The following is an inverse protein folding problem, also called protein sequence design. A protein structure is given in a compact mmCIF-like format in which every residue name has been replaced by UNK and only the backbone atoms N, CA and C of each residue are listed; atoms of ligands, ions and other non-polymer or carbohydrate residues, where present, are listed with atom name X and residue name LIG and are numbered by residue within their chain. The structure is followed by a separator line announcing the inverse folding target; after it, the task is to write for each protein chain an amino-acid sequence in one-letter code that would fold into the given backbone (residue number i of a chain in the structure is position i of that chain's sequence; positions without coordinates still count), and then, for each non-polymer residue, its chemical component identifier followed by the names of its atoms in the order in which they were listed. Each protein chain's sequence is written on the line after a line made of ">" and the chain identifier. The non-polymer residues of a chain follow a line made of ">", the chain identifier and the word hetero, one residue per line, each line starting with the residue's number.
data_IF_858308741543
#
_entry.id   IF_858308741543
#
_cell.length_a   1.000
_cell.length_b   1.000
_cell.length_c   1.000
_cell.angle_alpha   90.00
_cell.angle_beta   90.00
_cell.angle_gamma   90.00
#
_symmetry.space_group_name_H-M   'P 1'
#
loop_
_entity.id
_entity.type
_entity.pdbx_description
1 polymer ?
2 polymer ?
3 non-polymer ?
4 water ?
#
# COMPACT_ATOMS: atom_id res chain seq x y z
N UNK A 1 1.50 -4.57 -12.98
CA UNK A 1 2.85 -4.34 -12.45
C UNK A 1 3.35 -5.53 -11.64
N UNK A 2 4.34 -6.23 -12.15
CA UNK A 2 4.88 -7.39 -11.45
C UNK A 2 5.80 -6.90 -10.35
N UNK A 3 5.60 -7.43 -9.14
CA UNK A 3 6.32 -6.91 -7.98
C UNK A 3 6.87 -7.99 -7.04
N UNK A 4 7.80 -7.57 -6.18
CA UNK A 4 8.36 -8.42 -5.14
C UNK A 4 8.09 -7.78 -3.79
N UNK A 5 7.51 -8.54 -2.87
CA UNK A 5 7.11 -7.97 -1.59
C UNK A 5 8.11 -8.37 -0.52
N UNK A 6 8.56 -7.41 0.28
CA UNK A 6 9.37 -7.72 1.46
C UNK A 6 8.77 -7.12 2.72
N UNK A 7 8.12 -7.95 3.52
CA UNK A 7 7.63 -7.50 4.81
C UNK A 7 8.75 -7.34 5.82
N UNK A 8 8.68 -6.27 6.61
CA UNK A 8 9.65 -6.06 7.69
C UNK A 8 8.91 -5.82 9.00
N UNK A 9 9.12 -6.70 9.97
CA UNK A 9 8.35 -6.62 11.20
C UNK A 9 7.03 -7.36 11.10
N UNK A 10 6.29 -7.32 12.20
CA UNK A 10 5.09 -8.14 12.33
C UNK A 10 3.94 -7.71 11.41
N UNK A 11 3.60 -6.43 11.46
CA UNK A 11 2.54 -5.89 10.60
C UNK A 11 2.91 -6.08 9.13
N UNK A 12 4.16 -5.75 8.79
CA UNK A 12 4.62 -5.87 7.41
C UNK A 12 4.49 -7.28 6.85
N UNK A 13 4.83 -8.27 7.66
CA UNK A 13 4.74 -9.65 7.20
C UNK A 13 3.29 -10.08 7.03
N UNK A 14 2.43 -9.57 7.90
CA UNK A 14 1.01 -9.87 7.82
C UNK A 14 0.36 -9.25 6.57
N UNK A 15 0.67 -7.99 6.31
CA UNK A 15 0.12 -7.31 5.14
C UNK A 15 0.71 -7.90 3.86
N UNK A 16 2.02 -8.16 3.86
CA UNK A 16 2.65 -8.80 2.70
C UNK A 16 2.05 -10.18 2.39
N UNK A 17 1.71 -10.95 3.43
CA UNK A 17 1.03 -12.23 3.23
C UNK A 17 -0.36 -12.06 2.62
N UNK A 18 -1.11 -11.07 3.10
CA UNK A 18 -2.48 -10.85 2.63
C UNK A 18 -2.48 -10.47 1.14
N UNK A 19 -1.57 -9.58 0.77
CA UNK A 19 -1.42 -9.17 -0.63
C UNK A 19 -1.05 -10.35 -1.52
N UNK A 20 -0.08 -11.17 -1.11
CA UNK A 20 0.30 -12.33 -1.89
C UNK A 20 -0.85 -13.31 -2.00
N UNK A 21 -1.57 -13.47 -0.89
CA UNK A 21 -2.74 -14.34 -0.85
C UNK A 21 -3.85 -13.84 -1.81
N UNK A 22 -4.06 -12.54 -1.86
CA UNK A 22 -5.03 -11.99 -2.81
C UNK A 22 -4.60 -12.26 -4.25
N UNK A 23 -3.34 -11.97 -4.55
CA UNK A 23 -2.79 -12.20 -5.88
C UNK A 23 -2.90 -13.66 -6.32
N UNK A 24 -2.71 -14.58 -5.38
CA UNK A 24 -2.70 -16.02 -5.68
C UNK A 24 -4.10 -16.55 -5.93
N UNK A 25 -5.03 -16.17 -5.05
CA UNK A 25 -6.40 -16.64 -5.14
C UNK A 25 -7.08 -16.16 -6.43
N UNK A 26 -6.85 -14.90 -6.78
CA UNK A 26 -7.41 -14.34 -8.02
C UNK A 26 -6.69 -14.85 -9.25
N UNK A 27 -5.48 -15.35 -9.08
CA UNK A 27 -4.71 -15.81 -10.22
C UNK A 27 -4.10 -14.70 -11.05
N UNK A 28 -4.03 -13.48 -10.53
CA UNK A 28 -3.44 -12.38 -11.30
C UNK A 28 -1.93 -12.55 -11.57
N UNK A 29 -1.21 -13.12 -10.60
CA UNK A 29 0.21 -13.41 -10.78
C UNK A 29 1.13 -12.19 -10.76
N UNK A 30 0.69 -11.11 -10.14
CA UNK A 30 1.45 -9.86 -10.15
C UNK A 30 2.54 -9.91 -9.11
N UNK A 31 2.31 -10.68 -8.06
CA UNK A 31 3.28 -10.83 -6.99
C UNK A 31 4.20 -11.98 -7.35
N UNK A 32 5.45 -11.66 -7.68
CA UNK A 32 6.38 -12.69 -8.15
C UNK A 32 6.96 -13.46 -6.97
N UNK A 33 7.05 -12.79 -5.83
CA UNK A 33 7.55 -13.44 -4.63
C UNK A 33 7.23 -12.57 -3.44
N UNK A 34 7.34 -13.15 -2.25
CA UNK A 34 7.07 -12.44 -1.00
C UNK A 34 7.96 -13.03 0.08
N UNK A 35 8.62 -12.17 0.84
CA UNK A 35 9.51 -12.59 1.92
C UNK A 35 9.21 -11.75 3.15
N UNK A 36 9.20 -12.37 4.32
CA UNK A 36 9.04 -11.59 5.54
C UNK A 36 10.31 -11.64 6.38
N UNK A 37 10.75 -10.47 6.82
CA UNK A 37 11.91 -10.33 7.67
C UNK A 37 11.46 -9.85 9.04
N UNK A 38 12.01 -10.43 10.10
CA UNK A 38 11.64 -10.04 11.46
C UNK A 38 12.71 -10.44 12.45
N UNK A 39 12.54 -10.01 13.69
CA UNK A 39 13.48 -10.30 14.77
C UNK A 39 12.74 -11.07 15.85
N UNK A 40 11.44 -11.25 15.65
CA UNK A 40 10.62 -12.06 16.54
C UNK A 40 10.35 -13.38 15.82
N UNK A 41 10.83 -14.48 16.39
CA UNK A 41 10.72 -15.76 15.69
C UNK A 41 9.27 -16.23 15.53
N UNK A 42 8.48 -16.08 16.60
CA UNK A 42 7.08 -16.50 16.59
C UNK A 42 6.25 -15.87 15.46
N UNK A 43 6.48 -14.59 15.19
CA UNK A 43 5.80 -13.90 14.10
C UNK A 43 6.02 -14.58 12.76
N UNK A 44 7.23 -15.07 12.55
CA UNK A 44 7.58 -15.62 11.25
C UNK A 44 7.01 -17.00 11.05
N UNK A 45 6.83 -17.73 12.14
CA UNK A 45 6.43 -19.13 12.05
C UNK A 45 5.01 -19.31 11.52
N UNK A 46 4.18 -18.28 11.67
CA UNK A 46 2.78 -18.39 11.29
C UNK A 46 2.53 -18.02 9.83
N UNK A 47 3.48 -17.31 9.24
CA UNK A 47 3.32 -16.81 7.87
C UNK A 47 3.57 -17.86 6.80
N UNK A 48 2.79 -17.79 5.70
CA UNK A 48 2.89 -18.72 4.58
C UNK A 48 3.88 -18.28 3.50
N UNK A 49 4.66 -17.23 3.78
CA UNK A 49 5.67 -16.76 2.85
C UNK A 49 7.04 -17.17 3.34
N UNK A 50 8.04 -17.06 2.48
CA UNK A 50 9.43 -17.26 2.88
C UNK A 50 9.77 -16.29 4.01
N UNK A 51 10.47 -16.79 5.02
CA UNK A 51 10.79 -15.98 6.21
C UNK A 51 12.30 -15.89 6.44
N UNK A 52 12.74 -14.73 6.91
CA UNK A 52 14.13 -14.53 7.32
C UNK A 52 14.19 -13.95 8.73
N UNK A 53 14.84 -14.68 9.63
CA UNK A 53 15.01 -14.22 11.00
C UNK A 53 16.37 -13.55 11.11
N UNK A 54 16.37 -12.33 11.62
CA UNK A 54 17.61 -11.59 11.82
C UNK A 54 17.72 -11.17 13.28
N UNK A 55 18.94 -10.84 13.70
CA UNK A 55 19.18 -10.23 14.99
C UNK A 55 19.27 -11.12 16.21
N UNK A 56 19.27 -12.44 16.03
CA UNK A 56 19.32 -13.38 17.17
C UNK A 56 20.49 -13.15 18.11
N UNK A 57 21.61 -12.65 17.57
CA UNK A 57 22.78 -12.39 18.39
C UNK A 57 22.57 -11.20 19.30
N UNK A 58 21.54 -10.40 19.01
CA UNK A 58 21.22 -9.21 19.82
C UNK A 58 19.98 -9.43 20.72
N UNK A 59 18.90 -9.94 20.13
CA UNK A 59 17.61 -10.01 20.82
C UNK A 59 16.98 -11.41 20.86
N UNK A 60 17.77 -12.43 20.53
CA UNK A 60 17.37 -13.83 20.77
C UNK A 60 15.97 -14.21 20.23
N UNK A 61 15.63 -13.77 19.03
CA UNK A 61 14.36 -14.14 18.44
C UNK A 61 13.10 -13.58 19.10
N UNK A 62 13.25 -12.60 19.98
CA UNK A 62 12.07 -12.08 20.69
C UNK A 62 11.73 -10.61 20.42
N UNK A 63 12.10 -10.11 19.24
CA UNK A 63 11.71 -8.78 18.80
C UNK A 63 12.51 -7.69 19.49
N UNK A 64 12.32 -6.44 19.07
CA UNK A 64 13.08 -5.33 19.65
C UNK A 64 12.22 -4.41 20.51
N UNK A 65 10.96 -4.80 20.75
CA UNK A 65 10.11 -4.14 21.72
C UNK A 65 9.93 -2.65 21.52
N UNK A 66 9.78 -2.25 20.26
CA UNK A 66 9.42 -0.88 19.93
C UNK A 66 10.62 0.03 19.92
N UNK A 67 11.81 -0.56 20.03
CA UNK A 67 13.06 0.19 19.97
C UNK A 67 13.46 0.36 18.50
N UNK A 68 13.16 1.54 17.96
CA UNK A 68 13.43 1.91 16.59
C UNK A 68 14.93 1.83 16.22
N UNK A 69 15.79 2.30 17.12
CA UNK A 69 17.21 2.36 16.83
C UNK A 69 17.86 0.96 16.85
N UNK A 70 17.32 0.08 17.67
CA UNK A 70 17.74 -1.32 17.66
C UNK A 70 17.23 -2.00 16.39
N UNK A 71 16.03 -1.63 15.95
CA UNK A 71 15.47 -2.16 14.72
C UNK A 71 16.29 -1.82 13.50
N UNK A 72 16.85 -0.62 13.50
CA UNK A 72 17.69 -0.16 12.40
C UNK A 72 19.07 -0.86 12.41
N UNK A 73 19.68 -0.96 13.59
CA UNK A 73 21.03 -1.54 13.73
C UNK A 73 21.07 -3.00 13.30
N UNK A 74 20.02 -3.73 13.64
CA UNK A 74 19.96 -5.15 13.30
C UNK A 74 19.82 -5.33 11.78
N UNK A 75 19.03 -4.48 11.15
CA UNK A 75 18.90 -4.53 9.70
C UNK A 75 20.21 -4.11 9.02
N UNK A 76 20.96 -3.21 9.63
CA UNK A 76 22.26 -2.83 9.08
C UNK A 76 23.22 -4.02 9.09
N UNK A 77 23.32 -4.69 10.24
CA UNK A 77 24.25 -5.79 10.44
C UNK A 77 23.90 -7.00 9.60
N UNK A 78 22.61 -7.20 9.40
CA UNK A 78 22.13 -8.45 8.83
C UNK A 78 21.52 -8.29 7.44
N UNK A 79 21.73 -7.13 6.81
CA UNK A 79 21.10 -6.89 5.50
C UNK A 79 21.54 -7.81 4.38
N UNK A 80 22.79 -8.28 4.43
CA UNK A 80 23.30 -9.22 3.43
C UNK A 80 22.43 -10.48 3.40
N UNK A 81 22.16 -11.05 4.57
CA UNK A 81 21.27 -12.21 4.67
C UNK A 81 19.87 -11.88 4.12
N UNK A 82 19.40 -10.66 4.38
CA UNK A 82 18.13 -10.22 3.80
C UNK A 82 18.22 -10.12 2.28
N UNK A 83 19.18 -9.33 1.78
CA UNK A 83 19.40 -9.18 0.33
C UNK A 83 19.56 -10.52 -0.38
N UNK A 84 20.11 -11.51 0.33
CA UNK A 84 20.39 -12.82 -0.27
C UNK A 84 19.15 -13.70 -0.38
N UNK A 85 18.17 -13.42 0.46
CA UNK A 85 16.87 -14.05 0.30
C UNK A 85 16.25 -13.56 -1.01
N UNK A 86 16.58 -12.32 -1.40
CA UNK A 86 16.04 -11.70 -2.60
C UNK A 86 16.75 -12.08 -3.89
N UNK A 87 17.94 -12.67 -3.77
CA UNK A 87 18.72 -13.04 -4.94
C UNK A 87 17.89 -13.79 -5.98
N UNK A 88 17.39 -14.96 -5.59
CA UNK A 88 16.61 -15.77 -6.51
C UNK A 88 15.13 -15.38 -6.52
N UNK A 89 14.82 -14.24 -5.93
CA UNK A 89 13.42 -13.81 -5.80
C UNK A 89 13.08 -12.52 -6.55
N UNK A 90 13.93 -11.50 -6.44
CA UNK A 90 13.80 -10.32 -7.30
C UNK A 90 14.33 -10.72 -8.67
N UNK A 91 13.48 -11.38 -9.44
CA UNK A 91 13.92 -11.87 -10.73
C UNK A 91 13.97 -10.72 -11.72
N UNK A 92 14.25 -11.04 -12.98
CA UNK A 92 14.38 -10.05 -14.03
C UNK A 92 13.03 -9.45 -14.38
N UNK A 93 11.98 -10.23 -14.14
CA UNK A 93 10.64 -9.82 -14.49
C UNK A 93 10.07 -8.78 -13.54
N UNK A 94 10.75 -8.52 -12.42
CA UNK A 94 10.21 -7.61 -11.42
C UNK A 94 10.16 -6.17 -11.93
N UNK A 95 9.03 -5.51 -11.74
CA UNK A 95 8.89 -4.15 -12.25
C UNK A 95 8.97 -3.12 -11.14
N UNK A 96 8.95 -3.60 -9.91
CA UNK A 96 9.02 -2.76 -8.74
C UNK A 96 9.27 -3.65 -7.53
N UNK A 97 9.65 -3.03 -6.41
CA UNK A 97 9.78 -3.73 -5.14
C UNK A 97 9.07 -2.96 -4.04
N UNK A 98 8.20 -3.64 -3.30
CA UNK A 98 7.50 -3.02 -2.17
C UNK A 98 8.10 -3.47 -0.85
N UNK A 99 8.62 -2.52 -0.05
CA UNK A 99 8.99 -2.83 1.32
C UNK A 99 7.77 -2.53 2.20
N UNK A 100 7.16 -3.56 2.77
CA UNK A 100 5.92 -3.40 3.52
C UNK A 100 6.19 -3.35 5.04
N UNK A 101 5.78 -2.28 5.69
CA UNK A 101 6.08 -2.09 7.12
C UNK A 101 5.03 -1.31 7.91
N UNK A 102 4.86 -1.72 9.17
CA UNK A 102 4.19 -0.90 10.15
C UNK A 102 5.17 0.15 10.63
N UNK A 103 4.86 1.42 10.41
CA UNK A 103 5.82 2.48 10.74
C UNK A 103 5.96 2.75 12.24
N UNK A 104 5.00 2.30 13.06
CA UNK A 104 5.04 2.58 14.49
C UNK A 104 5.83 1.59 15.34
N UNK A 105 6.10 0.41 14.80
CA UNK A 105 6.78 -0.64 15.53
C UNK A 105 8.25 -0.35 15.76
N UNK A 106 9.02 -1.37 16.10
CA UNK A 106 10.45 -1.21 16.28
C UNK A 106 11.18 -1.74 15.06
N UNK A 107 10.83 -2.95 14.65
CA UNK A 107 11.51 -3.63 13.56
C UNK A 107 11.25 -3.00 12.20
N UNK A 108 9.97 -2.84 11.86
CA UNK A 108 9.60 -2.25 10.60
C UNK A 108 10.07 -0.83 10.57
N UNK A 109 9.71 -0.09 11.62
CA UNK A 109 10.09 1.32 11.75
C UNK A 109 11.58 1.53 11.52
N UNK A 110 12.40 0.75 12.22
CA UNK A 110 13.84 0.87 12.11
C UNK A 110 14.38 0.29 10.83
N UNK A 111 13.99 -0.94 10.51
CA UNK A 111 14.53 -1.66 9.37
C UNK A 111 14.02 -1.24 7.99
N UNK A 112 12.78 -0.75 7.91
CA UNK A 112 12.24 -0.42 6.58
C UNK A 112 13.09 0.60 5.82
N UNK A 113 13.44 1.73 6.45
CA UNK A 113 14.20 2.73 5.70
C UNK A 113 15.55 2.19 5.28
N UNK A 114 16.18 1.44 6.20
CA UNK A 114 17.48 0.84 5.92
C UNK A 114 17.42 -0.09 4.71
N UNK A 115 16.45 -0.99 4.68
CA UNK A 115 16.31 -1.90 3.56
C UNK A 115 15.90 -1.17 2.27
N UNK A 116 15.04 -0.15 2.41
CA UNK A 116 14.62 0.62 1.23
C UNK A 116 15.82 1.32 0.61
N UNK A 117 16.63 1.96 1.46
CA UNK A 117 17.81 2.68 1.00
C UNK A 117 18.86 1.73 0.41
N UNK A 118 18.94 0.51 0.93
CA UNK A 118 19.87 -0.47 0.38
C UNK A 118 19.42 -0.95 -1.02
N UNK A 119 18.14 -1.23 -1.16
CA UNK A 119 17.59 -1.74 -2.42
C UNK A 119 17.57 -0.68 -3.51
N UNK A 120 17.22 0.55 -3.13
CA UNK A 120 17.16 1.66 -4.07
C UNK A 120 18.52 1.92 -4.71
N UNK A 121 19.58 1.53 -4.01
CA UNK A 121 20.92 1.85 -4.46
C UNK A 121 21.57 0.75 -5.29
N UNK A 122 20.78 -0.18 -5.79
CA UNK A 122 21.31 -1.28 -6.59
C UNK A 122 20.39 -1.76 -7.71
N UNK A 123 19.09 -1.85 -7.43
CA UNK A 123 18.13 -2.30 -8.44
C UNK A 123 17.68 -1.13 -9.31
N UNK A 124 17.32 -1.42 -10.56
CA UNK A 124 16.92 -0.35 -11.48
C UNK A 124 15.45 0.01 -11.32
N UNK A 125 14.66 -0.91 -10.77
CA UNK A 125 13.22 -0.68 -10.64
C UNK A 125 12.89 0.17 -9.42
N UNK A 126 11.72 0.83 -9.43
CA UNK A 126 11.40 1.62 -8.23
C UNK A 126 11.29 0.75 -6.97
N UNK A 127 11.74 1.31 -5.86
CA UNK A 127 11.52 0.72 -4.54
C UNK A 127 10.50 1.56 -3.78
N UNK A 128 9.35 0.96 -3.51
CA UNK A 128 8.26 1.64 -2.81
C UNK A 128 8.17 1.09 -1.40
N UNK A 129 7.74 1.93 -0.46
CA UNK A 129 7.38 1.47 0.86
C UNK A 129 5.86 1.50 0.97
N UNK A 130 5.28 0.36 1.32
CA UNK A 130 3.88 0.32 1.70
C UNK A 130 3.87 0.45 3.23
N UNK A 131 3.58 1.66 3.70
CA UNK A 131 3.73 1.97 5.11
C UNK A 131 2.43 2.09 5.88
N UNK A 132 2.36 1.41 7.03
CA UNK A 132 1.17 1.50 7.89
C UNK A 132 1.31 2.54 8.99
N UNK A 133 0.43 3.54 8.94
CA UNK A 133 0.40 4.61 9.93
C UNK A 133 -0.37 4.12 11.16
N UNK A 134 0.16 4.39 12.37
CA UNK A 134 -0.54 3.92 13.57
C UNK A 134 -1.81 4.71 13.78
N UNK A 135 -2.82 4.07 14.37
CA UNK A 135 -4.01 4.81 14.76
C UNK A 135 -3.68 5.89 15.77
N UNK A 136 -4.48 6.95 15.74
CA UNK A 136 -4.30 8.09 16.63
C UNK A 136 -4.39 7.76 18.12
N UNK A 137 -5.02 6.64 18.47
CA UNK A 137 -5.09 6.25 19.88
C UNK A 137 -3.84 5.50 20.37
N UNK A 138 -2.97 5.11 19.45
CA UNK A 138 -1.78 4.34 19.81
C UNK A 138 -0.80 5.18 20.63
N UNK A 139 0.03 4.50 21.42
CA UNK A 139 0.94 5.19 22.32
C UNK A 139 1.90 6.16 21.68
N UNK A 140 2.30 7.15 22.44
CA UNK A 140 3.30 8.12 22.01
C UNK A 140 4.54 7.49 21.37
N UNK A 141 5.00 6.38 21.95
CA UNK A 141 6.18 5.69 21.45
C UNK A 141 6.02 5.29 20.00
N UNK A 142 4.83 4.83 19.66
CA UNK A 142 4.50 4.38 18.32
C UNK A 142 4.33 5.57 17.37
N UNK A 143 3.79 6.67 17.88
CA UNK A 143 3.65 7.89 17.09
C UNK A 143 5.03 8.43 16.72
N UNK A 144 5.93 8.45 17.71
CA UNK A 144 7.32 8.89 17.51
C UNK A 144 8.10 7.98 16.54
N UNK A 145 8.02 6.67 16.74
CA UNK A 145 8.62 5.73 15.79
C UNK A 145 8.14 5.98 14.34
N UNK A 146 6.84 6.17 14.18
CA UNK A 146 6.25 6.37 12.87
C UNK A 146 6.64 7.71 12.29
N UNK A 147 6.72 8.72 13.15
CA UNK A 147 7.10 10.06 12.70
C UNK A 147 8.46 10.05 12.05
N UNK A 148 9.45 9.54 12.78
CA UNK A 148 10.81 9.43 12.28
C UNK A 148 10.91 8.50 11.07
N UNK A 149 10.26 7.34 11.16
CA UNK A 149 10.27 6.37 10.07
C UNK A 149 9.69 6.98 8.78
N UNK A 150 8.53 7.63 8.89
CA UNK A 150 7.87 8.24 7.74
C UNK A 150 8.77 9.28 7.11
N UNK A 151 9.43 10.07 7.95
CA UNK A 151 10.34 11.09 7.46
C UNK A 151 11.48 10.43 6.67
N UNK A 152 12.01 9.34 7.20
CA UNK A 152 13.17 8.72 6.56
C UNK A 152 12.80 8.02 5.26
N UNK A 153 11.74 7.23 5.28
CA UNK A 153 11.33 6.52 4.06
C UNK A 153 10.90 7.48 2.96
N UNK A 154 10.33 8.63 3.31
CA UNK A 154 9.92 9.58 2.29
C UNK A 154 11.11 10.17 1.53
N UNK A 155 12.29 10.08 2.13
CA UNK A 155 13.51 10.51 1.44
C UNK A 155 14.19 9.37 0.69
N UNK A 156 14.20 8.18 1.28
CA UNK A 156 14.98 7.08 0.74
C UNK A 156 14.23 6.23 -0.29
N UNK A 157 12.92 6.14 -0.17
CA UNK A 157 12.12 5.34 -1.08
C UNK A 157 11.72 6.13 -2.32
N UNK A 158 11.27 5.45 -3.35
CA UNK A 158 10.83 6.17 -4.55
C UNK A 158 9.44 6.73 -4.32
N UNK A 159 8.67 6.05 -3.49
CA UNK A 159 7.45 6.62 -2.92
C UNK A 159 6.98 5.81 -1.73
N UNK A 160 6.18 6.46 -0.88
CA UNK A 160 5.61 5.81 0.27
C UNK A 160 4.10 5.82 0.17
N UNK A 161 3.52 4.66 -0.15
CA UNK A 161 2.07 4.52 -0.17
C UNK A 161 1.59 4.27 1.26
N UNK A 162 0.78 5.18 1.79
CA UNK A 162 0.40 5.11 3.20
C UNK A 162 -0.96 4.49 3.43
N UNK A 163 -1.02 3.62 4.44
CA UNK A 163 -2.26 3.08 4.93
C UNK A 163 -2.50 3.61 6.34
N UNK A 164 -3.60 4.33 6.51
CA UNK A 164 -4.01 4.79 7.84
C UNK A 164 -4.94 3.75 8.49
N UNK A 165 -4.46 3.10 9.55
CA UNK A 165 -5.25 2.10 10.26
C UNK A 165 -6.59 2.65 10.75
N UNK A 166 -6.58 3.90 11.16
CA UNK A 166 -7.80 4.58 11.57
C UNK A 166 -8.81 4.73 10.43
N UNK A 167 -8.36 4.59 9.18
CA UNK A 167 -9.28 4.75 8.04
C UNK A 167 -10.14 3.50 7.83
N UNK A 168 -9.77 2.40 8.47
CA UNK A 168 -10.46 1.14 8.27
C UNK A 168 -10.91 0.56 9.60
N UNK A 169 -12.15 0.88 9.95
CA UNK A 169 -12.72 0.52 11.23
C UNK A 169 -14.15 0.03 11.04
N UNK A 170 -14.54 -0.96 11.83
CA UNK A 170 -15.89 -1.51 11.75
C UNK A 170 -16.35 -1.68 13.19
N UNK A 171 -17.53 -1.14 13.52
CA UNK A 171 -18.01 -1.21 14.89
C UNK A 171 -18.13 -2.66 15.37
N UNK A 172 -17.66 -2.90 16.60
CA UNK A 172 -17.81 -4.20 17.22
C UNK A 172 -16.69 -5.20 16.96
N UNK A 173 -15.81 -4.89 16.02
CA UNK A 173 -14.77 -5.83 15.62
C UNK A 173 -13.76 -6.16 16.74
N UNK A 174 -13.35 -7.42 16.78
CA UNK A 174 -12.27 -7.83 17.66
C UNK A 174 -10.95 -7.23 17.17
N UNK A 175 -9.95 -7.25 18.03
CA UNK A 175 -8.66 -6.66 17.72
C UNK A 175 -8.00 -7.32 16.52
N UNK A 176 -8.06 -8.65 16.48
CA UNK A 176 -7.41 -9.37 15.39
C UNK A 176 -8.22 -9.28 14.10
N UNK A 177 -9.55 -9.29 14.22
CA UNK A 177 -10.44 -9.08 13.07
C UNK A 177 -10.18 -7.72 12.42
N UNK A 178 -10.03 -6.71 13.27
CA UNK A 178 -9.74 -5.37 12.79
C UNK A 178 -8.51 -5.36 11.90
N UNK A 179 -7.42 -5.93 12.40
CA UNK A 179 -6.16 -5.95 11.66
C UNK A 179 -6.29 -6.75 10.39
N UNK A 180 -6.89 -7.94 10.47
CA UNK A 180 -7.14 -8.73 9.27
C UNK A 180 -8.01 -7.97 8.26
N UNK A 181 -9.06 -7.30 8.74
CA UNK A 181 -9.95 -6.54 7.86
C UNK A 181 -9.20 -5.42 7.17
N UNK A 182 -8.31 -4.76 7.90
CA UNK A 182 -7.49 -3.70 7.28
C UNK A 182 -6.59 -4.30 6.22
N UNK A 183 -5.91 -5.37 6.57
CA UNK A 183 -4.98 -6.00 5.65
C UNK A 183 -5.69 -6.46 4.38
N UNK A 184 -6.88 -7.00 4.55
CA UNK A 184 -7.63 -7.54 3.43
C UNK A 184 -8.12 -6.44 2.49
N UNK A 185 -8.51 -5.30 3.06
CA UNK A 185 -8.98 -4.19 2.24
C UNK A 185 -7.80 -3.63 1.48
N UNK A 186 -6.65 -3.58 2.15
CA UNK A 186 -5.48 -3.02 1.49
C UNK A 186 -5.03 -3.95 0.39
N UNK A 187 -5.07 -5.25 0.68
CA UNK A 187 -4.69 -6.25 -0.29
C UNK A 187 -5.52 -6.14 -1.59
N UNK A 188 -6.83 -6.02 -1.45
CA UNK A 188 -7.71 -5.89 -2.62
C UNK A 188 -7.40 -4.66 -3.45
N UNK A 189 -7.28 -3.51 -2.78
CA UNK A 189 -6.88 -2.26 -3.41
C UNK A 189 -5.55 -2.32 -4.15
N UNK A 190 -4.51 -2.76 -3.45
CA UNK A 190 -3.17 -2.81 -4.03
C UNK A 190 -3.08 -3.89 -5.09
N UNK A 191 -3.63 -5.06 -4.78
CA UNK A 191 -3.66 -6.17 -5.72
C UNK A 191 -4.29 -5.81 -7.07
N UNK A 192 -5.41 -5.07 -7.03
CA UNK A 192 -6.09 -4.68 -8.25
C UNK A 192 -5.23 -3.69 -9.00
N UNK A 193 -4.57 -2.80 -8.27
CA UNK A 193 -3.66 -1.84 -8.90
C UNK A 193 -2.53 -2.57 -9.62
N UNK A 194 -1.97 -3.58 -8.95
CA UNK A 194 -0.92 -4.39 -9.53
C UNK A 194 -1.43 -5.24 -10.68
N UNK A 195 -2.66 -5.72 -10.57
CA UNK A 195 -3.21 -6.61 -11.60
C UNK A 195 -3.59 -5.89 -12.90
N UNK A 196 -3.97 -4.63 -12.80
CA UNK A 196 -4.42 -3.86 -13.97
C UNK A 196 -3.40 -3.88 -15.10
N UNK A 197 -2.12 -3.87 -14.74
CA UNK A 197 -1.05 -3.88 -15.72
C UNK A 197 -0.80 -5.25 -16.33
N UNK A 198 -1.45 -6.28 -15.80
CA UNK A 198 -1.18 -7.63 -16.28
C UNK A 198 -2.28 -8.17 -17.19
N UNK A 199 -3.31 -7.36 -17.42
CA UNK A 199 -4.34 -7.65 -18.42
C UNK A 199 -5.01 -9.01 -18.25
N UNK A 207 -6.72 -1.69 -21.06
CA UNK A 207 -5.65 -2.24 -20.24
C UNK A 207 -4.62 -1.17 -19.87
N UNK A 208 -4.45 -0.97 -18.57
CA UNK A 208 -3.59 0.08 -18.03
C UNK A 208 -2.13 -0.34 -17.96
N UNK A 209 -1.27 0.27 -18.78
CA UNK A 209 0.16 -0.05 -18.78
C UNK A 209 0.71 0.10 -17.37
N UNK A 210 1.70 -0.73 -17.04
CA UNK A 210 2.38 -0.64 -15.75
C UNK A 210 3.09 0.71 -15.63
N UNK A 211 3.47 1.28 -16.77
CA UNK A 211 4.20 2.54 -16.76
C UNK A 211 3.35 3.71 -16.25
N UNK A 212 2.02 3.59 -16.31
CA UNK A 212 1.12 4.60 -15.76
C UNK A 212 1.24 4.67 -14.24
N UNK A 213 1.40 3.50 -13.62
CA UNK A 213 1.60 3.42 -12.17
C UNK A 213 2.96 4.03 -11.80
N UNK A 214 3.99 3.65 -12.55
CA UNK A 214 5.34 4.14 -12.30
C UNK A 214 5.44 5.65 -12.45
N UNK A 215 4.82 6.19 -13.50
CA UNK A 215 4.86 7.63 -13.73
C UNK A 215 4.00 8.43 -12.75
N UNK A 216 2.96 7.80 -12.22
CA UNK A 216 2.17 8.41 -11.16
C UNK A 216 2.98 8.56 -9.87
N UNK A 217 3.72 7.51 -9.51
CA UNK A 217 4.52 7.51 -8.28
C UNK A 217 5.88 8.18 -8.43
N UNK A 218 6.24 8.52 -9.67
CA UNK A 218 7.57 9.02 -10.01
C UNK A 218 7.95 10.31 -9.27
N UNK A 219 6.96 11.13 -8.96
CA UNK A 219 7.17 12.38 -8.24
C UNK A 219 7.74 12.17 -6.83
N UNK A 220 7.45 11.02 -6.23
CA UNK A 220 7.97 10.73 -4.91
C UNK A 220 7.07 11.16 -3.76
N UNK A 221 7.58 10.99 -2.55
CA UNK A 221 6.86 11.37 -1.34
C UNK A 221 5.67 10.49 -1.07
N UNK A 222 4.67 11.03 -0.38
CA UNK A 222 3.55 10.24 0.09
C UNK A 222 2.54 9.94 -1.02
N UNK A 223 2.07 8.70 -1.07
CA UNK A 223 1.00 8.37 -1.99
C UNK A 223 -0.20 7.78 -1.27
N UNK A 224 -1.37 7.86 -1.91
CA UNK A 224 -2.58 7.27 -1.35
C UNK A 224 -3.32 6.50 -2.42
N UNK A 225 -4.11 5.52 -2.00
CA UNK A 225 -4.82 4.70 -2.96
C UNK A 225 -6.29 4.64 -2.62
N UNK A 226 -7.11 5.19 -3.50
CA UNK A 226 -8.54 5.25 -3.25
C UNK A 226 -9.31 4.14 -3.93
N UNK A 227 -10.37 3.68 -3.28
CA UNK A 227 -11.24 2.66 -3.86
C UNK A 227 -12.71 2.85 -3.49
N UNK A 228 -13.59 2.68 -4.47
CA UNK A 228 -15.03 2.61 -4.22
C UNK A 228 -15.72 1.86 -5.36
N UNK A 229 -16.84 1.20 -5.05
CA UNK A 229 -17.54 0.41 -6.06
C UNK A 229 -19.06 0.58 -6.02
N UNK A 230 -19.71 0.15 -7.08
CA UNK A 230 -21.16 0.30 -7.21
C UNK A 230 -21.68 -0.79 -8.11
N UNK A 231 -22.93 -1.17 -7.92
CA UNK A 231 -23.56 -2.12 -8.81
C UNK A 231 -23.57 -1.56 -10.22
N UNK A 232 -23.31 -2.41 -11.21
CA UNK A 232 -23.38 -1.99 -12.60
C UNK A 232 -24.64 -2.48 -13.28
N UNK A 233 -25.27 -1.57 -14.01
CA UNK A 233 -26.30 -1.93 -14.95
C UNK A 233 -25.62 -2.51 -16.18
N UNK A 234 -26.28 -3.46 -16.85
CA UNK A 234 -25.80 -4.04 -18.11
C UNK A 234 -25.68 -2.97 -19.19
N UNK A 235 -26.50 -1.94 -19.09
CA UNK A 235 -26.44 -0.82 -20.03
C UNK A 235 -25.44 0.21 -19.53
N UNK A 236 -24.43 0.50 -20.36
CA UNK A 236 -23.38 1.46 -20.01
C UNK A 236 -23.92 2.86 -19.72
N UNK A 237 -24.89 3.32 -20.51
CA UNK A 237 -25.52 4.62 -20.28
C UNK A 237 -26.12 4.79 -18.87
N UNK A 238 -26.61 3.71 -18.26
CA UNK A 238 -27.16 3.81 -16.91
C UNK A 238 -26.08 3.99 -15.86
N UNK A 239 -24.81 3.81 -16.24
CA UNK A 239 -23.75 3.75 -15.25
C UNK A 239 -22.93 5.02 -15.22
N UNK A 240 -23.38 6.05 -15.92
CA UNK A 240 -22.62 7.29 -15.99
C UNK A 240 -22.45 7.90 -14.60
N UNK A 241 -23.57 7.99 -13.88
CA UNK A 241 -23.57 8.46 -12.49
C UNK A 241 -22.73 7.60 -11.56
N UNK A 242 -22.88 6.28 -11.69
CA UNK A 242 -22.07 5.33 -10.93
C UNK A 242 -20.55 5.59 -11.06
N UNK A 243 -20.09 5.85 -12.29
CA UNK A 243 -18.67 6.14 -12.52
C UNK A 243 -18.24 7.45 -11.85
N UNK A 244 -19.09 8.48 -11.96
CA UNK A 244 -18.83 9.77 -11.31
C UNK A 244 -18.73 9.62 -9.80
N UNK A 245 -19.66 8.88 -9.23
CA UNK A 245 -19.78 8.87 -7.79
C UNK A 245 -18.74 7.94 -7.16
N UNK A 246 -18.52 6.76 -7.74
CA UNK A 246 -17.42 5.91 -7.25
C UNK A 246 -16.08 6.65 -7.30
N UNK A 247 -15.87 7.41 -8.37
CA UNK A 247 -14.62 8.16 -8.53
C UNK A 247 -14.51 9.23 -7.46
N UNK A 248 -15.58 10.00 -7.25
CA UNK A 248 -15.62 10.96 -6.13
C UNK A 248 -15.36 10.31 -4.77
N UNK A 249 -16.02 9.18 -4.53
CA UNK A 249 -15.86 8.52 -3.24
C UNK A 249 -14.43 8.02 -3.05
N UNK A 250 -13.86 7.45 -4.12
CA UNK A 250 -12.51 6.92 -4.08
C UNK A 250 -11.51 8.00 -3.68
N UNK A 251 -11.71 9.19 -4.23
CA UNK A 251 -10.84 10.33 -3.95
C UNK A 251 -11.13 11.00 -2.59
N UNK A 252 -12.40 11.05 -2.19
CA UNK A 252 -12.77 11.80 -1.00
C UNK A 252 -12.98 10.96 0.28
N UNK A 253 -13.65 9.83 0.18
CA UNK A 253 -13.86 8.99 1.36
C UNK A 253 -13.08 7.67 1.35
N UNK A 254 -12.81 7.11 0.19
CA UNK A 254 -12.33 5.74 0.12
C UNK A 254 -10.83 5.60 0.02
N UNK A 255 -10.11 6.63 0.44
CA UNK A 255 -8.67 6.67 0.28
C UNK A 255 -7.94 6.02 1.47
N UNK A 256 -6.82 5.38 1.20
CA UNK A 256 -6.07 4.65 2.22
C UNK A 256 -5.46 5.60 3.26
N UNK A 257 -5.22 6.84 2.83
CA UNK A 257 -4.86 7.96 3.71
C UNK A 257 -5.91 9.07 3.59
N UNK A 258 -6.60 9.44 4.69
CA UNK A 258 -7.60 10.51 4.63
C UNK A 258 -7.08 11.86 4.16
N UNK A 259 -7.95 12.63 3.50
CA UNK A 259 -7.62 13.98 3.02
C UNK A 259 -6.40 14.01 2.09
N UNK A 260 -6.40 13.13 1.09
CA UNK A 260 -5.27 13.04 0.17
C UNK A 260 -5.52 13.63 -1.22
N UNK A 261 -6.49 14.54 -1.32
CA UNK A 261 -6.87 15.13 -2.62
C UNK A 261 -5.76 15.94 -3.28
N UNK A 262 -5.09 16.76 -2.50
CA UNK A 262 -4.10 17.68 -3.04
C UNK A 262 -2.84 16.93 -3.49
N UNK A 263 -2.85 16.42 -4.71
CA UNK A 263 -1.76 15.57 -5.18
C UNK A 263 -1.11 16.06 -6.46
N UNK A 264 0.15 15.68 -6.63
CA UNK A 264 0.92 16.10 -7.79
C UNK A 264 0.55 15.27 -9.01
N UNK A 265 0.19 14.00 -8.79
CA UNK A 265 -0.14 13.12 -9.90
C UNK A 265 -1.26 12.19 -9.49
N UNK A 266 -1.96 11.65 -10.47
CA UNK A 266 -3.05 10.74 -10.18
C UNK A 266 -3.21 9.74 -11.30
N UNK A 267 -3.72 8.57 -10.96
CA UNK A 267 -4.07 7.56 -11.94
C UNK A 267 -5.47 7.06 -11.66
N UNK A 268 -6.36 7.25 -12.64
CA UNK A 268 -7.75 6.85 -12.47
C UNK A 268 -8.04 5.59 -13.27
N UNK A 269 -8.36 4.54 -12.55
CA UNK A 269 -8.67 3.26 -13.17
C UNK A 269 -10.14 2.99 -12.86
N UNK A 270 -10.92 2.81 -13.92
CA UNK A 270 -12.29 2.35 -13.78
C UNK A 270 -12.27 0.88 -14.13
N UNK A 271 -12.72 0.04 -13.20
CA UNK A 271 -12.71 -1.40 -13.41
C UNK A 271 -14.13 -1.96 -13.56
N UNK A 272 -14.28 -2.97 -14.41
CA UNK A 272 -15.56 -3.62 -14.58
C UNK A 272 -15.67 -4.24 -15.95
N UNK A 273 -16.85 -4.73 -16.30
CA UNK A 273 -17.07 -5.28 -17.62
C UNK A 273 -17.11 -4.17 -18.67
N UNK A 274 -16.32 -4.31 -19.75
CA UNK A 274 -16.19 -3.31 -20.82
C UNK A 274 -17.50 -2.73 -21.34
N UNK A 275 -18.49 -3.58 -21.59
CA UNK A 275 -19.79 -3.14 -22.10
C UNK A 275 -20.56 -2.22 -21.15
N UNK A 276 -20.24 -2.27 -19.86
CA UNK A 276 -20.98 -1.49 -18.87
C UNK A 276 -20.34 -0.13 -18.55
N UNK A 277 -19.10 0.06 -18.99
CA UNK A 277 -18.35 1.28 -18.69
C UNK A 277 -18.57 2.35 -19.77
N UNK A 278 -19.31 3.42 -19.42
CA UNK A 278 -19.70 4.45 -20.38
C UNK A 278 -18.58 5.44 -20.71
N UNK A 279 -18.46 5.78 -21.99
CA UNK A 279 -17.45 6.73 -22.44
C UNK A 279 -17.56 8.07 -21.72
N UNK A 280 -18.77 8.62 -21.67
CA UNK A 280 -18.95 9.93 -21.07
C UNK A 280 -18.70 9.90 -19.55
N UNK A 281 -19.05 8.79 -18.93
CA UNK A 281 -18.77 8.62 -17.50
C UNK A 281 -17.29 8.70 -17.19
N UNK A 282 -16.51 7.92 -17.93
CA UNK A 282 -15.06 7.86 -17.72
C UNK A 282 -14.39 9.20 -17.99
N UNK A 283 -14.75 9.82 -19.11
CA UNK A 283 -14.17 11.10 -19.52
C UNK A 283 -14.44 12.15 -18.46
N UNK A 284 -15.71 12.31 -18.09
CA UNK A 284 -16.08 13.25 -17.04
C UNK A 284 -15.46 12.91 -15.68
N UNK A 285 -15.33 11.62 -15.35
CA UNK A 285 -14.74 11.26 -14.05
C UNK A 285 -13.27 11.65 -13.94
N UNK A 286 -12.52 11.42 -15.01
CA UNK A 286 -11.12 11.81 -15.05
C UNK A 286 -11.00 13.32 -14.99
N UNK A 287 -11.86 14.03 -15.71
CA UNK A 287 -11.79 15.48 -15.73
C UNK A 287 -12.08 16.03 -14.34
N UNK A 288 -13.08 15.44 -13.68
CA UNK A 288 -13.35 15.78 -12.28
C UNK A 288 -12.13 15.59 -11.35
N UNK A 289 -11.42 14.48 -11.50
CA UNK A 289 -10.22 14.24 -10.68
C UNK A 289 -9.21 15.34 -10.93
N UNK A 290 -9.04 15.74 -12.19
CA UNK A 290 -8.12 16.81 -12.54
C UNK A 290 -8.50 18.14 -11.88
N UNK A 291 -9.80 18.44 -11.81
CA UNK A 291 -10.27 19.67 -11.18
C UNK A 291 -10.14 19.61 -9.67
N UNK A 292 -10.39 18.44 -9.10
CA UNK A 292 -10.34 18.28 -7.64
C UNK A 292 -8.91 18.26 -7.09
N UNK A 293 -7.98 17.61 -7.78
CA UNK A 293 -6.61 17.52 -7.30
C UNK A 293 -5.75 18.74 -7.65
N UNK A 294 -6.10 19.42 -8.72
CA UNK A 294 -5.26 20.49 -9.24
C UNK A 294 -4.05 19.95 -9.99
N UNK A 295 -3.96 18.62 -10.12
CA UNK A 295 -2.82 17.98 -10.76
C UNK A 295 -2.79 18.20 -12.27
N UNK A 296 -1.60 18.46 -12.82
CA UNK A 296 -1.40 18.56 -14.26
C UNK A 296 -1.01 17.21 -14.87
N UNK A 297 -1.00 16.16 -14.04
CA UNK A 297 -0.58 14.84 -14.48
C UNK A 297 -1.59 13.78 -14.07
N UNK A 298 -2.83 13.92 -14.52
CA UNK A 298 -3.85 12.92 -14.29
C UNK A 298 -3.87 11.97 -15.47
N UNK A 299 -3.56 10.71 -15.18
CA UNK A 299 -3.59 9.64 -16.18
C UNK A 299 -4.82 8.78 -15.95
N UNK A 300 -5.20 8.01 -16.95
CA UNK A 300 -6.37 7.16 -16.79
C UNK A 300 -6.33 5.93 -17.68
N UNK A 301 -7.04 4.89 -17.24
CA UNK A 301 -7.14 3.68 -18.03
C UNK A 301 -8.23 2.80 -17.47
N UNK A 302 -8.65 1.82 -18.24
CA UNK A 302 -9.71 0.92 -17.78
C UNK A 302 -9.19 -0.49 -17.59
N UNK A 303 -9.72 -1.16 -16.57
CA UNK A 303 -9.35 -2.52 -16.21
C UNK A 303 -10.55 -3.42 -16.49
N UNK A 304 -10.57 -4.09 -17.64
CA UNK A 304 -11.68 -5.01 -17.95
C UNK A 304 -11.63 -6.29 -17.11
N UNK A 305 -12.66 -6.53 -16.31
CA UNK A 305 -12.75 -7.76 -15.53
C UNK A 305 -14.20 -8.21 -15.30
N UNK A 306 -14.39 -9.50 -15.05
CA UNK A 306 -15.71 -10.04 -14.77
C UNK A 306 -16.19 -9.58 -13.41
N UNK A 307 -17.39 -9.01 -13.38
CA UNK A 307 -17.96 -8.45 -12.16
C UNK A 307 -19.40 -8.04 -12.44
N UNK A 308 -20.19 -7.92 -11.38
CA UNK A 308 -21.53 -7.37 -11.52
C UNK A 308 -21.50 -5.90 -11.14
N UNK A 309 -20.29 -5.42 -10.86
CA UNK A 309 -20.10 -4.07 -10.37
C UNK A 309 -19.12 -3.26 -11.23
N UNK A 310 -18.96 -2.01 -10.84
CA UNK A 310 -17.96 -1.12 -11.42
C UNK A 310 -17.20 -0.56 -10.25
N UNK A 311 -15.94 -0.22 -10.44
CA UNK A 311 -15.22 0.46 -9.38
C UNK A 311 -14.24 1.46 -9.96
N UNK A 312 -13.95 2.50 -9.17
CA UNK A 312 -12.87 3.40 -9.47
C UNK A 312 -11.74 3.12 -8.48
N UNK A 313 -10.55 2.98 -9.03
CA UNK A 313 -9.37 2.76 -8.22
C UNK A 313 -8.49 3.94 -8.57
N UNK A 314 -8.26 4.83 -7.62
CA UNK A 314 -7.49 6.04 -7.89
C UNK A 314 -6.22 6.14 -7.06
N UNK A 315 -5.06 6.08 -7.74
CA UNK A 315 -3.77 6.25 -7.10
C UNK A 315 -3.41 7.72 -7.13
N UNK A 316 -3.05 8.28 -5.97
CA UNK A 316 -2.64 9.67 -5.89
C UNK A 316 -1.19 9.75 -5.47
N UNK A 317 -0.35 10.35 -6.30
CA UNK A 317 1.07 10.41 -6.00
C UNK A 317 1.45 11.82 -5.60
N UNK A 318 2.43 11.95 -4.71
CA UNK A 318 2.87 13.26 -4.24
C UNK A 318 1.77 13.99 -3.48
N UNK A 319 1.20 13.32 -2.50
CA UNK A 319 0.12 13.89 -1.69
C UNK A 319 0.67 14.97 -0.76
N UNK A 320 -0.07 16.07 -0.62
CA UNK A 320 0.34 17.14 0.28
C UNK A 320 -0.83 17.83 0.99
N UNK A 321 -0.50 18.56 2.05
CA UNK A 321 -1.47 19.31 2.83
C UNK A 321 -2.64 18.46 3.34
N UNK A 322 -2.34 17.21 3.67
CA UNK A 322 -3.32 16.30 4.27
C UNK A 322 -3.44 16.55 5.77
N UNK A 323 -4.66 16.83 6.22
CA UNK A 323 -4.94 17.14 7.62
C UNK A 323 -4.44 16.03 8.54
N UNK A 324 -4.68 14.80 8.10
CA UNK A 324 -4.31 13.61 8.85
C UNK A 324 -2.79 13.51 9.00
N UNK A 325 -2.06 13.68 7.89
CA UNK A 325 -0.59 13.69 7.94
C UNK A 325 -0.06 14.82 8.84
N UNK A 326 -0.59 16.03 8.64
CA UNK A 326 -0.14 17.16 9.43
C UNK A 326 -0.49 16.98 10.90
N UNK A 327 -1.68 16.47 11.17
CA UNK A 327 -2.08 16.18 12.55
C UNK A 327 -1.14 15.12 13.13
N UNK A 328 -0.88 14.07 12.34
CA UNK A 328 0.00 13.00 12.78
C UNK A 328 1.40 13.50 13.16
N UNK A 329 2.02 14.27 12.28
CA UNK A 329 3.35 14.82 12.56
C UNK A 329 3.36 15.76 13.77
N UNK A 330 2.28 16.52 13.93
CA UNK A 330 2.15 17.49 15.01
C UNK A 330 2.18 16.81 16.38
N UNK A 331 1.43 15.71 16.53
CA UNK A 331 1.38 15.05 17.84
C UNK A 331 2.69 14.35 18.09
N UNK A 332 3.28 13.79 17.04
CA UNK A 332 4.56 13.11 17.16
C UNK A 332 5.63 14.07 17.66
N UNK A 333 5.67 15.28 17.14
CA UNK A 333 6.66 16.24 17.61
C UNK A 333 6.39 16.70 19.03
N UNK A 334 5.12 16.67 19.42
CA UNK A 334 4.75 17.06 20.76
C UNK A 334 5.13 15.97 21.77
N UNK A 335 5.07 14.71 21.33
CA UNK A 335 5.51 13.61 22.17
C UNK A 335 7.00 13.72 22.42
N UNK A 336 7.77 13.95 21.36
CA UNK A 336 9.21 14.11 21.49
C UNK A 336 9.60 15.27 22.40
N UNK A 337 8.98 16.43 22.19
CA UNK A 337 9.25 17.60 23.03
C UNK A 337 8.99 17.25 24.48
N UNK A 338 7.88 16.58 24.74
CA UNK A 338 7.50 16.19 26.10
C UNK A 338 8.46 15.13 26.64
N UNK A 339 8.98 14.30 25.73
CA UNK A 339 9.87 13.22 26.12
C UNK A 339 11.28 13.73 26.45
N UNK A 340 11.74 14.74 25.71
CA UNK A 340 13.08 15.27 25.89
C UNK A 340 13.28 15.91 27.27
N UNK A 341 12.19 16.24 27.93
CA UNK A 341 12.25 16.79 29.28
C UNK A 341 11.99 15.71 30.33
N UNK B 1 -10.91 -10.04 -21.29
CA UNK B 1 -11.47 -9.74 -19.98
C UNK B 1 -11.01 -10.78 -18.96
N UNK B 2 -10.65 -10.34 -17.76
CA UNK B 2 -10.30 -11.29 -16.70
C UNK B 2 -11.57 -11.96 -16.19
N UNK B 3 -11.67 -13.27 -16.39
CA UNK B 3 -12.85 -14.02 -15.97
C UNK B 3 -12.69 -14.57 -14.56
N UNK B 4 -13.78 -14.57 -13.81
CA UNK B 4 -13.72 -14.97 -12.41
C UNK B 4 -14.27 -16.38 -12.16
N UNK B 5 -13.37 -17.29 -11.78
CA UNK B 5 -13.80 -18.54 -11.20
C UNK B 5 -14.10 -18.20 -9.74
N UNK B 6 -14.91 -19.04 -9.10
CA UNK B 6 -15.50 -18.79 -7.78
C UNK B 6 -16.62 -17.73 -7.79
N UNK B 7 -17.47 -17.78 -6.78
CA UNK B 7 -18.73 -17.03 -6.79
C UNK B 7 -18.59 -15.62 -6.22
N UNK B 8 -17.46 -15.35 -5.59
CA UNK B 8 -17.21 -14.03 -5.00
C UNK B 8 -16.85 -13.00 -6.07
N UNK B 9 -17.54 -11.86 -6.04
CA UNK B 9 -17.24 -10.75 -6.94
C UNK B 9 -15.94 -10.07 -6.50
N UNK B 10 -15.01 -9.93 -7.43
CA UNK B 10 -13.75 -9.23 -7.18
C UNK B 10 -13.96 -7.83 -6.61
N UNK B 11 -15.01 -7.15 -7.09
CA UNK B 11 -15.29 -5.79 -6.64
C UNK B 11 -16.39 -5.77 -5.58
N UNK B 12 -16.69 -6.93 -5.02
CA UNK B 12 -17.71 -7.05 -3.98
C UNK B 12 -17.36 -6.31 -2.69
N UNK B 13 -18.19 -6.45 -1.66
CA UNK B 13 -18.00 -5.70 -0.42
C UNK B 13 -17.15 -6.44 0.61
X LIG C 1 7.80 -4.36 17.88
X LIG C 1 8.28 -4.52 16.35
X LIG C 1 6.53 -2.78 18.26
X LIG C 1 7.12 -5.68 18.35
X LIG C 1 9.04 -4.06 18.61
X LIG C 1 7.36 -4.61 15.05
X LIG C 1 7.17 -6.01 14.53
X LIG C 1 8.05 -3.80 13.95
X LIG C 1 4.67 -4.16 14.43
X LIG C 1 3.61 -5.03 15.06
X LIG C 1 4.93 -4.69 13.04
X LIG C 1 5.93 -4.01 15.33
X LIG C 1 4.14 -2.71 14.20
X LIG C 1 3.25 -2.08 15.06
X LIG C 1 2.32 -1.20 14.35
X LIG C 1 1.70 -1.88 13.30
X LIG C 1 1.23 -0.72 15.22
X LIG C 1 0.85 0.51 14.72
X LIG C 1 0.15 -1.68 15.02
X LIG C 1 -1.08 -1.05 15.20
X LIG C 1 0.30 -2.03 13.61
X LIG C 1 -0.07 -3.38 13.25
X LIG C 1 0.28 -4.51 13.88
X LIG C 1 -0.22 -5.57 13.21
X LIG C 1 -0.88 -5.10 12.11
X LIG C 1 -1.58 -5.74 11.05
X LIG C 1 -1.70 -7.12 10.99
X LIG C 1 -2.16 -4.97 10.10
X LIG C 1 -2.05 -3.63 10.14
X LIG C 1 -2.69 -2.85 9.07
X LIG C 1 -1.40 -2.97 11.12
X LIG C 1 -0.80 -3.71 12.13
#
# INVERSE_FOLDING_TARGET
>A
MKTVLIGVGQAGGKLASALQSFDRQTGFGAVLDAVAVNTAKADLQSLPVETVLIGQDRVNGHGVGGDNELGAAVMESDQTEVMSALDGRVTAEAESIFVVAGLGGGSGSGGAPVLAKALAGVYDVPVYVLGILPGADEGALYQVNAGRSLKTVAREADAVLLVDNDAFRSAGESMSEGYDAINEAIARRVGLLLAAGEATEGVGESVVDTSEVINTLRSGGIAALGYASAEASPNAEDNINAVMSTTRRAVLTGTSLPDASDADAALVVIAGEPDTIPRKGVERARRWVEDETGSMQVRGGDFPLESGRLASLVLLGGVERSERVESFMERAREAIDKAETEPREDPKG
>B
MWHSDDLDDLLGSHHHHHH
>C hetero
1 GSP PG O3B S1G O2G O3G PB O1B O2B PA O1A O2A O3A O5' C5' C4' O4' C3' O3' C2' O2' C1' N9 C8 N7 C5 C6 O6 N1 C2 N2 N3 C4
#
